data_IF_548085275873
#
_entry.id   IF_548085275873
#
_cell.length_a   1.000
_cell.length_b   1.000
_cell.length_c   1.000
_cell.angle_alpha   90.00
_cell.angle_beta   90.00
_cell.angle_gamma   90.00
#
_symmetry.space_group_name_H-M   'P 1'
#
loop_
_entity.id
_entity.type
_entity.pdbx_description
1 polymer ?
#
# COMPACT_ATOMS: atom_id res chain seq x y z
N UNK A 1 2.91 3.60 13.84
CA UNK A 1 1.63 4.05 12.76
C UNK A 1 2.34 5.31 12.16
N UNK A 2 3.18 5.75 12.66
CA UNK A 2 3.34 7.25 12.26
C UNK A 2 3.48 7.86 10.86
N UNK A 3 4.31 7.18 9.73
CA UNK A 3 4.44 7.01 8.54
C UNK A 3 2.86 7.27 7.94
N UNK A 4 1.94 6.36 8.19
CA UNK A 4 1.10 6.95 7.59
C UNK A 4 -0.14 7.96 8.16
N UNK A 5 0.41 8.63 9.39
CA UNK A 5 -0.06 10.02 9.87
C UNK A 5 0.54 11.13 9.03
N UNK A 6 1.61 11.26 8.97
CA UNK A 6 2.92 11.99 8.11
C UNK A 6 2.40 12.06 7.08
N UNK A 7 1.84 10.80 6.26
CA UNK A 7 1.30 10.98 4.93
C UNK A 7 -0.05 11.57 4.79
N UNK A 8 -0.76 11.41 5.61
CA UNK A 8 -2.28 12.15 5.42
C UNK A 8 -2.18 13.67 6.21
N UNK A 9 -1.50 14.03 6.56
CA UNK A 9 -0.92 15.40 6.69
C UNK A 9 -0.89 16.15 6.10
N UNK A 10 0.61 15.13 5.06
CA UNK A 10 1.05 15.65 4.06
C UNK A 10 -0.24 15.88 2.86
N UNK A 11 -0.71 14.94 2.73
CA UNK A 11 -1.75 15.33 1.94
C UNK A 11 -2.95 16.22 2.09
N UNK A 12 -3.41 16.22 3.45
CA UNK A 12 -4.10 17.00 3.34
C UNK A 12 -3.68 18.35 3.27
N UNK A 13 -2.57 18.71 3.63
CA UNK A 13 -1.68 20.08 3.17
C UNK A 13 -2.15 20.00 1.70
N UNK A 14 -1.35 19.28 1.19
CA UNK A 14 -1.01 19.28 -0.57
C UNK A 14 -2.70 20.07 -1.21
N UNK A 15 -3.80 19.20 -0.98
CA UNK A 15 -5.17 18.94 -1.02
C UNK A 15 -6.13 20.64 -0.71
N UNK A 16 -5.53 20.82 0.50
CA UNK A 16 -6.30 21.99 1.17
C UNK A 16 -7.37 21.79 2.03
N UNK A 17 -7.89 20.72 2.43
CA UNK A 17 -8.87 19.84 2.92
C UNK A 17 -8.67 19.94 4.49
N UNK A 18 -9.94 20.30 4.97
CA UNK A 18 -9.87 20.28 6.43
C UNK A 18 -9.65 19.39 6.93
N UNK A 19 -9.37 19.92 8.30
CA UNK A 19 -8.12 18.80 9.38
C UNK A 19 -9.19 18.21 10.02
N UNK A 20 -10.55 17.87 10.09
CA UNK A 20 -11.29 16.67 10.22
C UNK A 20 -11.52 15.70 9.13
N UNK A 21 -11.34 16.28 8.04
CA UNK A 21 -11.53 15.47 6.55
C UNK A 21 -11.72 13.98 6.47
N UNK A 22 -9.87 13.62 6.83
CA UNK A 22 -9.76 12.11 6.95
C UNK A 22 -10.09 11.24 8.26
N UNK A 23 -10.68 11.92 9.19
CA UNK A 23 -10.68 11.55 10.61
C UNK A 23 -12.16 11.45 10.44
N UNK A 24 -13.42 12.02 10.11
CA UNK A 24 -14.34 11.96 9.19
C UNK A 24 -14.89 10.90 8.29
N UNK A 25 -14.33 10.68 7.68
CA UNK A 25 -14.28 9.58 6.34
C UNK A 25 -13.77 8.29 7.31
N UNK A 26 -13.05 8.53 8.58
CA UNK A 26 -12.49 7.48 9.33
C UNK A 26 -11.52 6.12 8.36
N UNK A 27 -10.55 7.67 7.58
CA UNK A 27 -9.32 6.98 6.83
C UNK A 27 -8.42 6.23 8.11
N UNK A 28 -8.11 6.96 9.17
CA UNK A 28 -7.44 6.66 10.11
C UNK A 28 -7.18 5.52 10.71
N UNK A 29 -8.78 5.04 10.41
CA UNK A 29 -9.18 3.20 11.27
C UNK A 29 -9.15 2.31 10.48
N UNK A 30 -8.51 2.81 9.27
CA UNK A 30 -8.81 1.13 8.27
C UNK A 30 -7.29 0.85 7.68
N UNK A 31 -6.24 1.39 8.39
CA UNK A 31 -5.37 1.04 7.86
C UNK A 31 -4.52 -0.57 8.12
N UNK A 32 -4.18 -0.69 7.21
CA UNK A 32 -4.21 -2.48 7.00
C UNK A 32 -2.74 -2.80 6.13
N UNK A 33 -2.06 -4.11 6.68
CA UNK A 33 -0.74 -4.39 6.05
C UNK A 33 -1.03 -5.68 5.59
N UNK A 34 -0.37 -5.62 4.58
CA UNK A 34 -0.73 -6.67 3.62
C UNK A 34 0.91 -7.39 3.04
N UNK A 35 0.54 -8.37 3.51
CA UNK A 35 2.01 -9.27 2.98
C UNK A 35 2.03 -9.89 1.70
N UNK A 36 2.71 -10.30 0.87
CA UNK A 36 2.60 -10.93 -0.58
C UNK A 36 4.20 -11.35 -0.45
N UNK A 37 3.78 -12.75 -0.24
CA UNK A 37 4.93 -13.81 -0.55
C UNK A 37 4.99 -14.79 -2.19
N UNK A 38 6.00 -14.23 -2.80
CA UNK A 38 6.10 -14.74 -4.24
C UNK A 38 6.68 -16.24 -4.42
N UNK A 39 6.58 -16.80 -5.01
CA UNK A 39 7.44 -18.04 -4.80
C UNK A 39 8.12 -18.17 -5.67
N UNK A 40 9.37 -19.25 -5.73
CA UNK A 40 10.32 -19.20 -6.81
C UNK A 40 9.37 -19.64 -8.26
N UNK A 41 9.54 -19.05 -9.54
CA UNK A 41 8.84 -19.89 -10.74
C UNK A 41 9.87 -19.92 -11.66
N UNK A 42 9.67 -21.53 -12.08
CA UNK A 42 10.97 -21.74 -13.15
C UNK A 42 10.46 -20.70 -14.59
N UNK A 43 9.40 -20.43 -14.70
CA UNK A 43 8.51 -19.69 -15.97
C UNK A 43 8.26 -18.45 -15.64
N UNK A 44 8.77 -17.61 -15.20
CA UNK A 44 8.36 -16.13 -14.51
C UNK A 44 7.63 -15.29 -15.70
N UNK A 45 7.93 -15.27 -16.79
CA UNK A 45 7.73 -14.94 -17.93
C UNK A 45 6.08 -15.25 -18.56
N UNK A 46 5.71 -16.95 -18.06
CA UNK A 46 4.37 -17.16 -17.86
C UNK A 46 3.41 -16.76 -16.59
N UNK A 47 3.85 -16.50 -15.66
CA UNK A 47 3.56 -16.57 -14.44
C UNK A 47 3.23 -14.92 -14.14
N UNK A 48 1.83 -14.63 -13.53
CA UNK A 48 1.64 -13.63 -13.10
C UNK A 48 1.54 -13.48 -11.60
N UNK A 49 2.37 -12.68 -10.52
CA UNK A 49 2.57 -12.69 -9.30
C UNK A 49 1.57 -12.00 -8.80
N UNK A 50 0.75 -11.19 -9.41
CA UNK A 50 -0.04 -10.25 -8.81
C UNK A 50 -0.70 -9.53 -9.97
N UNK A 51 -2.16 -9.91 -9.82
CA UNK A 51 -3.12 -9.55 -11.21
C UNK A 51 -3.15 -7.65 -11.47
N UNK A 52 -3.16 -7.44 -12.53
CA UNK A 52 -3.40 -5.73 -12.47
C UNK A 52 -4.54 -5.43 -11.80
N UNK A 53 -4.72 -4.39 -10.77
CA UNK A 53 -5.67 -4.03 -10.41
C UNK A 53 -5.88 -2.24 -9.93
N UNK A 54 -7.08 -1.85 -9.63
CA UNK A 54 -7.05 -0.99 -8.70
C UNK A 54 -7.23 -1.42 -7.38
N UNK A 55 -6.86 -0.66 -6.81
CA UNK A 55 -7.13 -1.42 -5.08
C UNK A 55 -8.60 -0.29 -4.62
N UNK A 56 -8.83 -1.09 -3.39
CA UNK A 56 -10.09 -0.51 -2.89
C UNK A 56 -9.99 0.37 -1.80
N UNK A 57 -8.35 0.97 -1.83
CA UNK A 57 -8.20 1.78 -0.69
C UNK A 57 -7.38 3.26 -0.70
N UNK A 58 -7.93 4.17 -0.18
CA UNK A 58 -7.41 5.47 -0.61
C UNK A 58 -6.23 5.70 -1.12
N UNK A 59 -5.21 4.92 -0.02
CA UNK A 59 -3.56 5.09 -0.05
C UNK A 59 -3.57 3.72 0.27
N UNK A 60 -2.13 2.99 -1.38
CA UNK A 60 -1.48 1.72 -0.98
C UNK A 60 -0.67 2.24 -0.68
N UNK A 61 0.45 1.38 -0.10
CA UNK A 61 2.13 1.60 -0.14
C UNK A 61 2.79 0.28 -0.18
N UNK A 62 3.28 -0.41 -1.58
CA UNK A 62 3.68 -1.35 -1.43
C UNK A 62 5.38 -1.29 -1.74
N UNK A 63 5.98 -1.89 -0.78
CA UNK A 63 7.52 -2.01 -1.15
C UNK A 63 7.39 -3.78 -1.62
N UNK A 64 8.30 -4.05 -2.52
CA UNK A 64 8.42 -5.40 -3.49
C UNK A 64 10.17 -5.45 -2.81
N UNK A 65 9.73 -6.49 -1.83
CA UNK A 65 11.09 -7.32 -1.41
C UNK A 65 11.59 -8.77 -2.23
N UNK A 66 12.63 -8.69 -3.19
CA UNK A 66 12.78 -9.30 -4.01
C UNK A 66 13.79 -10.44 -2.81
N UNK A 67 12.99 -11.47 -2.36
CA UNK A 67 13.88 -12.73 -1.70
C UNK A 67 14.69 -13.53 -2.63
N UNK A 68 16.01 -13.27 -3.00
CA UNK A 68 16.59 -13.99 -3.36
C UNK A 68 17.46 -15.14 -2.74
N UNK A 69 16.35 -16.41 -3.05
CA UNK A 69 16.46 -17.75 -2.49
C UNK A 69 18.26 -18.25 -2.95
N UNK A 70 19.28 -18.02 -2.29
CA UNK A 70 20.46 -18.54 -2.84
C UNK A 70 20.18 -19.72 -2.15
N UNK A 71 20.54 -20.58 -3.51
CA UNK A 71 20.55 -21.97 -3.13
C UNK A 71 22.33 -22.64 -3.81
#
# INVERSE_FOLDING_TARGET
MEVGILLFESLREALSLDPTFLNDIECAKGLRILGHYYLPCPQLELTLGRAKHAGNDLLCFSKTILAVSNS
#
